data_IF_767505105916
#
_entry.id   IF_767505105916
#
_cell.length_a   1.000
_cell.length_b   1.000
_cell.length_c   1.000
_cell.angle_alpha   90.00
_cell.angle_beta   90.00
_cell.angle_gamma   90.00
#
_symmetry.space_group_name_H-M   'P 1'
#
loop_
_entity.id
_entity.type
_entity.pdbx_description
1 polymer ?
#
# COMPACT_ATOMS: atom_id res chain seq x y z
N UNK A 1 -9.00 -12.84 -24.08
CA UNK A 1 -9.00 -12.32 -25.40
C UNK A 1 -7.36 -11.16 -25.99
N UNK A 2 -7.08 -10.01 -24.82
CA UNK A 2 -5.75 -9.34 -25.25
C UNK A 2 -4.40 -10.51 -25.43
N UNK A 3 -4.65 -11.09 -24.77
CA UNK A 3 -3.20 -11.93 -24.14
C UNK A 3 -2.35 -11.40 -23.35
N UNK A 4 -2.98 -10.45 -22.19
CA UNK A 4 -2.34 -9.95 -21.39
C UNK A 4 -2.53 -10.97 -20.23
N UNK A 5 -1.30 -10.63 -19.06
CA UNK A 5 -1.12 -11.65 -17.82
C UNK A 5 -1.38 -10.55 -17.06
N UNK A 6 -2.79 -10.65 -16.24
CA UNK A 6 -3.18 -10.39 -15.02
C UNK A 6 -3.57 -10.95 -14.04
N UNK A 7 -2.35 -10.45 -12.85
CA UNK A 7 -2.72 -11.78 -11.22
C UNK A 7 -4.02 -11.29 -10.87
N UNK A 8 -3.97 -9.57 -10.48
CA UNK A 8 -5.10 -9.01 -9.78
C UNK A 8 -6.27 -8.01 -10.50
N UNK A 9 -6.84 -7.63 -10.00
CA UNK A 9 -7.49 -6.13 -10.44
C UNK A 9 -7.57 -5.42 -9.11
N UNK A 10 -6.96 -4.18 -9.43
CA UNK A 10 -7.37 -3.66 -8.23
C UNK A 10 -8.43 -2.36 -9.03
N UNK A 11 -9.15 -2.36 -7.83
CA UNK A 11 -10.43 -1.43 -7.64
C UNK A 11 -10.56 -0.23 -7.00
N UNK A 12 -10.73 0.68 -8.02
CA UNK A 12 -10.43 2.37 -7.06
C UNK A 12 -12.43 2.65 -6.42
N UNK A 13 -12.89 1.86 -5.56
CA UNK A 13 -13.96 2.85 -5.32
C UNK A 13 -13.50 4.14 -4.44
N UNK A 14 -14.87 5.03 -4.59
CA UNK A 14 -14.58 6.16 -4.05
C UNK A 14 -14.31 6.16 -2.52
N UNK A 15 -13.06 7.27 -2.03
CA UNK A 15 -12.45 6.90 -0.95
C UNK A 15 -12.93 7.36 0.00
N UNK A 16 -14.61 7.83 -0.12
CA UNK A 16 -15.31 8.03 0.99
C UNK A 16 -16.30 6.98 1.42
N UNK A 17 -16.75 5.62 0.21
CA UNK A 17 -16.91 4.23 0.60
C UNK A 17 -17.73 3.66 2.18
N UNK A 18 -16.61 4.42 2.95
CA UNK A 18 -16.67 3.80 4.57
C UNK A 18 -17.91 5.00 4.93
N UNK A 19 -17.79 5.91 4.80
CA UNK A 19 -18.87 6.83 5.50
C UNK A 19 -20.04 7.07 4.81
N UNK A 20 -20.96 6.85 5.87
CA UNK A 20 -22.48 6.81 5.68
C UNK A 20 -23.12 7.96 4.86
N UNK A 21 -24.21 7.65 4.27
CA UNK A 21 -24.46 8.21 3.54
C UNK A 21 -24.77 9.39 3.67
N UNK A 22 -25.46 10.10 4.79
CA UNK A 22 -25.96 11.09 5.40
C UNK A 22 -24.68 12.27 5.75
N UNK A 23 -23.43 11.89 5.69
CA UNK A 23 -22.05 12.19 6.07
C UNK A 23 -21.41 12.15 5.08
N UNK A 24 -21.54 12.29 4.07
CA UNK A 24 -20.97 12.62 2.73
C UNK A 24 -21.31 13.85 2.10
N UNK A 25 -22.28 14.58 2.61
CA UNK A 25 -23.05 15.52 1.75
C UNK A 25 -21.64 16.71 2.02
N UNK A 26 -21.48 17.70 0.91
CA UNK A 26 -20.52 18.64 1.34
C UNK A 26 -18.66 18.53 1.68
N UNK A 27 -18.24 16.65 1.12
CA UNK A 27 -17.20 16.25 1.30
C UNK A 27 -17.02 16.06 -0.39
N UNK A 28 -15.55 16.86 -0.60
CA UNK A 28 -14.83 16.39 -1.74
C UNK A 28 -15.35 14.66 -2.54
N UNK A 29 -15.99 14.71 -3.29
CA UNK A 29 -15.94 13.31 -3.77
C UNK A 29 -14.69 12.78 -4.43
N UNK A 30 -14.24 11.78 -4.03
CA UNK A 30 -12.66 10.94 -4.54
C UNK A 30 -13.41 10.43 -6.29
N UNK A 31 -12.64 9.98 -7.28
CA UNK A 31 -12.47 9.03 -7.93
C UNK A 31 -12.83 7.99 -7.64
N UNK A 32 -13.86 7.47 -8.70
CA UNK A 32 -13.92 5.74 -8.31
C UNK A 32 -15.30 6.16 -8.43
N UNK A 33 -15.92 4.61 -7.81
CA UNK A 33 -17.49 4.04 -7.67
C UNK A 33 -17.77 4.27 -6.29
N UNK A 34 -19.29 4.28 -6.20
CA UNK A 34 -19.52 4.10 -4.58
C UNK A 34 -20.01 2.40 -4.68
N UNK A 35 -19.82 1.74 -3.19
CA UNK A 35 -20.26 0.50 -2.67
C UNK A 35 -20.72 0.59 -1.99
N UNK A 36 -22.06 0.95 -1.76
CA UNK A 36 -23.65 0.59 -0.51
C UNK A 36 -23.94 -0.43 -0.42
N UNK A 37 -23.67 -0.89 -1.25
CA UNK A 37 -24.85 -2.89 -0.69
C UNK A 37 -23.86 -3.78 -1.29
N UNK A 38 -24.11 -5.12 -0.45
CA UNK A 38 -23.42 -6.01 -0.71
C UNK A 38 -23.73 -6.67 -1.88
N UNK A 39 -24.17 -6.36 -2.52
CA UNK A 39 -24.70 -6.61 -4.36
C UNK A 39 -23.44 -5.70 -4.63
N UNK A 40 -23.18 -4.76 -4.82
CA UNK A 40 -22.40 -3.84 -5.44
C UNK A 40 -20.73 -4.44 -4.88
N UNK A 41 -20.09 -4.50 -3.91
CA UNK A 41 -19.10 -5.46 -3.62
C UNK A 41 -18.86 -6.78 -4.58
N UNK A 42 -20.07 -7.51 -4.74
CA UNK A 42 -20.02 -9.19 -4.97
C UNK A 42 -20.16 -8.72 -7.22
N UNK A 43 -21.19 -8.08 -6.97
CA UNK A 43 -21.49 -7.60 -8.97
C UNK A 43 -19.61 -7.49 -9.41
N UNK A 44 -18.96 -6.83 -8.53
CA UNK A 44 -17.57 -6.38 -9.10
C UNK A 44 -16.42 -7.65 -8.94
N UNK A 45 -16.61 -8.55 -7.57
CA UNK A 45 -15.97 -8.65 -7.57
C UNK A 45 -16.15 -10.60 -8.47
N UNK A 46 -17.37 -10.74 -8.65
CA UNK A 46 -18.00 -11.65 -9.75
C UNK A 46 -17.61 -11.52 -11.22
N UNK A 47 -17.66 -9.81 -11.86
CA UNK A 47 -17.21 -9.61 -12.37
C UNK A 47 -15.52 -9.83 -13.53
N UNK A 48 -15.13 -9.48 -12.47
CA UNK A 48 -12.99 -10.21 -12.27
C UNK A 48 -13.03 -12.07 -12.49
N UNK A 49 -12.64 -12.16 -13.34
CA UNK A 49 -11.70 -13.88 -13.25
C UNK A 49 -10.52 -13.79 -12.53
N UNK A 50 -9.84 -13.14 -11.65
CA UNK A 50 -8.83 -12.40 -10.99
C UNK A 50 -9.19 -11.61 -9.60
N UNK A 51 -8.22 -12.05 -8.93
CA UNK A 51 -8.42 -11.23 -7.80
C UNK A 51 -9.07 -9.92 -7.52
N UNK A 52 -10.03 -9.28 -7.12
CA UNK A 52 -10.43 -7.91 -7.04
C UNK A 52 -9.63 -7.90 -5.55
N UNK A 53 -8.88 -6.44 -5.73
CA UNK A 53 -8.26 -5.77 -4.88
C UNK A 53 -9.20 -4.50 -4.59
N UNK A 54 -9.71 -4.23 -3.30
CA UNK A 54 -10.65 -2.95 -3.74
C UNK A 54 -9.41 -1.85 -2.31
N UNK A 55 -8.49 -0.97 -2.88
CA UNK A 55 -7.91 0.07 -2.53
C UNK A 55 -8.59 1.12 -2.21
N UNK A 56 -8.43 2.32 -1.54
CA UNK A 56 -8.45 3.41 -0.23
C UNK A 56 -9.85 3.12 0.05
N UNK A 57 -10.44 1.83 0.70
CA UNK A 57 -11.61 1.69 0.52
C UNK A 57 -12.32 1.66 2.35
N UNK A 58 -11.68 0.94 3.01
CA UNK A 58 -12.28 1.14 4.21
C UNK A 58 -11.92 1.49 6.18
N UNK A 59 -10.61 1.15 6.00
CA UNK A 59 -10.14 0.87 7.17
C UNK A 59 -9.80 1.91 7.86
N UNK A 60 -10.05 3.33 7.42
CA UNK A 60 -9.76 4.56 7.98
C UNK A 60 -11.05 4.95 8.24
N UNK A 61 -12.03 4.49 7.75
CA UNK A 61 -13.74 5.36 7.53
C UNK A 61 -14.68 4.88 9.11
N UNK A 62 -16.02 5.74 8.87
CA UNK A 62 -16.75 5.26 10.15
C UNK A 62 -16.98 4.36 10.10
N UNK A 63 -17.34 3.38 8.92
CA UNK A 63 -18.13 2.17 8.75
C UNK A 63 -17.24 0.79 8.34
N UNK A 64 -15.73 1.20 8.44
CA UNK A 64 -14.46 0.27 8.77
C UNK A 64 -15.06 -1.52 8.67
N UNK A 65 -15.54 -1.53 10.01
CA UNK A 65 -16.50 -2.71 10.38
C UNK A 65 -17.58 -3.53 9.12
N UNK A 66 -18.17 -2.79 8.87
CA UNK A 66 -19.29 -3.47 7.68
C UNK A 66 -18.63 -3.33 5.97
N UNK A 67 -18.20 -2.42 5.79
CA UNK A 67 -17.15 -2.63 4.59
C UNK A 67 -16.53 -3.91 4.68
N UNK A 68 -15.60 -3.85 5.75
CA UNK A 68 -14.94 -4.71 5.74
C UNK A 68 -15.44 -6.55 5.64
N UNK A 69 -16.58 -6.36 6.66
CA UNK A 69 -17.78 -7.92 6.25
C UNK A 69 -18.18 -7.95 4.92
N UNK A 70 -18.57 -6.89 4.27
CA UNK A 70 -19.40 -6.91 2.57
C UNK A 70 -17.88 -7.50 1.86
N UNK A 71 -16.91 -7.05 1.95
CA UNK A 71 -15.48 -7.02 0.90
C UNK A 71 -15.44 -8.58 1.53
N UNK A 72 -15.48 -9.18 2.17
CA UNK A 72 -15.12 -10.44 2.58
C UNK A 72 -16.18 -11.23 2.40
N UNK A 73 -17.31 -11.14 2.71
CA UNK A 73 -18.68 -11.69 1.83
C UNK A 73 -18.57 -11.86 0.54
N UNK A 74 -18.10 -10.65 -0.40
CA UNK A 74 -18.18 -11.02 -1.82
C UNK A 74 -16.79 -11.66 -2.17
N UNK A 75 -16.02 -11.84 -1.39
CA UNK A 75 -14.72 -12.96 -1.71
C UNK A 75 -13.45 -11.88 -1.79
N UNK A 76 -13.56 -10.50 -1.62
CA UNK A 76 -11.88 -10.48 -1.52
C UNK A 76 -11.25 -10.55 -0.55
N UNK A 77 -9.72 -11.07 -1.20
CA UNK A 77 -8.99 -11.63 -0.07
C UNK A 77 -7.80 -10.17 0.54
N UNK A 78 -7.87 -9.16 -0.19
CA UNK A 78 -6.99 -7.93 -0.19
C UNK A 78 -8.21 -6.73 1.27
N UNK A 79 -7.75 -6.41 1.88
CA UNK A 79 -8.52 -5.25 2.68
C UNK A 79 -7.39 -4.28 2.94
N UNK A 80 -7.73 -3.15 2.04
CA UNK A 80 -6.73 -1.94 2.20
C UNK A 80 -7.35 -0.99 2.74
N UNK A 81 -7.51 0.23 2.56
CA UNK A 81 -5.36 0.23 3.32
C UNK A 81 -5.20 1.15 4.64
N UNK A 82 -4.56 -0.07 5.48
CA UNK A 82 -4.29 0.60 6.37
C UNK A 82 -3.62 1.78 6.63
N UNK A 83 -3.63 2.70 6.22
CA UNK A 83 -2.77 3.87 6.65
C UNK A 83 -2.95 4.79 8.07
N UNK A 84 -1.98 4.14 8.54
CA UNK A 84 -1.76 4.94 10.08
C UNK A 84 -1.69 6.30 10.21
N UNK A 85 -1.42 7.14 8.86
CA UNK A 85 -1.53 8.77 9.06
C UNK A 85 -2.62 9.25 8.65
N UNK A 86 -3.61 8.73 7.86
CA UNK A 86 -4.70 8.95 7.38
C UNK A 86 -5.40 10.12 8.33
N UNK A 87 -6.24 11.17 8.04
CA UNK A 87 -6.57 11.73 8.73
C UNK A 87 -7.81 11.60 8.93
N UNK A 88 -8.54 11.66 10.23
CA UNK A 88 -9.73 11.51 10.75
C UNK A 88 -10.93 11.51 9.41
N UNK A 89 -11.23 10.89 8.75
CA UNK A 89 -12.32 10.63 8.24
C UNK A 89 -13.63 11.10 8.79
N UNK A 90 -14.55 11.93 7.66
CA UNK A 90 -16.08 12.30 7.61
C UNK A 90 -16.66 11.81 8.59
N UNK A 91 -17.20 12.01 9.62
CA UNK A 91 -17.83 11.13 10.07
C UNK A 91 -17.70 10.27 11.65
N UNK A 92 -16.37 10.34 11.57
CA UNK A 92 -16.07 10.44 12.98
C UNK A 92 -15.86 10.71 14.09
N UNK A 93 -16.21 10.71 15.18
CA UNK A 93 -16.54 11.76 16.24
C UNK A 93 -14.88 11.97 16.69
N UNK A 94 -14.16 11.38 17.15
CA UNK A 94 -12.42 11.83 17.29
C UNK A 94 -11.90 10.51 16.54
N UNK A 95 -10.86 10.78 17.00
CA UNK A 95 -9.40 9.73 16.69
C UNK A 95 -9.21 8.78 17.34
N UNK A 96 -10.23 8.26 18.68
CA UNK A 96 -9.97 7.28 19.58
C UNK A 96 -10.99 5.91 18.72
N UNK A 97 -12.34 6.89 18.57
CA UNK A 97 -13.20 6.08 18.05
C UNK A 97 -12.85 5.30 16.89
N UNK A 98 -12.23 6.66 15.65
CA UNK A 98 -11.59 5.71 14.51
C UNK A 98 -10.74 4.96 14.65
N UNK A 99 -9.80 4.84 15.69
CA UNK A 99 -9.26 3.49 15.61
C UNK A 99 -9.47 2.59 16.21
N UNK A 100 -10.66 2.62 17.13
CA UNK A 100 -11.45 1.33 17.76
C UNK A 100 -12.08 0.50 16.24
N UNK A 101 -12.83 1.59 15.28
CA UNK A 101 -13.56 0.84 14.29
C UNK A 101 -12.19 -0.08 13.40
N UNK A 102 -11.51 0.48 13.83
CA UNK A 102 -10.27 0.13 12.62
C UNK A 102 -10.14 -1.08 13.57
N UNK A 103 -9.60 -1.47 14.63
CA UNK A 103 -9.16 -2.33 15.58
C UNK A 103 -9.99 -3.40 15.23
N UNK A 104 -11.38 -2.59 15.27
CA UNK A 104 -12.56 -4.38 15.08
C UNK A 104 -12.08 -4.89 13.86
N UNK A 105 -12.16 -3.52 12.75
CA UNK A 105 -11.84 -4.57 11.34
C UNK A 105 -10.49 -5.24 11.51
N UNK A 106 -9.94 -4.55 12.37
CA UNK A 106 -8.18 -5.92 12.01
C UNK A 106 -8.73 -7.40 12.57
N UNK A 107 -9.51 -7.17 13.68
CA UNK A 107 -10.01 -8.48 14.42
C UNK A 107 -10.79 -9.79 13.89
N UNK A 108 -11.53 -8.49 12.63
CA UNK A 108 -12.20 -9.74 11.87
C UNK A 108 -11.68 -9.88 10.77
N UNK A 109 -10.63 -9.29 10.10
CA UNK A 109 -9.76 -9.79 8.80
C UNK A 109 -8.82 -10.95 9.65
N UNK A 110 -8.46 -10.70 11.04
CA UNK A 110 -7.20 -11.95 11.64
C UNK A 110 -8.11 -12.77 11.96
N UNK A 111 -9.51 -12.90 12.38
CA UNK A 111 -10.13 -14.94 11.84
C UNK A 111 -10.32 -15.08 10.78
N UNK A 112 -9.71 -14.45 9.68
CA UNK A 112 -9.67 -15.12 8.22
C UNK A 112 -8.46 -15.70 8.06
N UNK A 113 -7.45 -15.65 8.92
CA UNK A 113 -5.90 -15.96 8.38
C UNK A 113 -6.09 -17.20 7.83
N UNK A 114 -6.69 -18.56 8.30
CA UNK A 114 -6.36 -19.52 7.26
C UNK A 114 -7.26 -19.44 5.88
N UNK A 115 -7.64 -18.28 5.68
CA UNK A 115 -8.38 -17.72 4.50
C UNK A 115 -7.08 -17.06 3.73
N UNK A 116 -6.07 -17.16 3.96
CA UNK A 116 -5.42 -16.63 3.62
C UNK A 116 -5.37 -14.74 2.98
N UNK A 117 -6.43 -13.98 3.82
CA UNK A 117 -6.84 -12.65 3.94
C UNK A 117 -5.97 -11.94 4.63
N UNK A 118 -5.51 -10.30 3.54
CA UNK A 118 -4.39 -9.83 3.74
C UNK A 118 -4.96 -8.64 4.00
N UNK A 119 -4.55 -7.84 4.57
CA UNK A 119 -4.16 -6.18 5.08
C UNK A 119 -2.93 -5.66 4.11
N UNK A 120 -3.84 -4.91 3.49
CA UNK A 120 -2.64 -4.04 2.42
C UNK A 120 -2.15 -2.43 3.32
N UNK A 121 -1.10 -2.74 3.02
CA UNK A 121 -0.53 -1.29 3.65
C UNK A 121 -0.50 -0.45 2.22
N UNK A 122 -0.77 0.99 2.67
CA UNK A 122 -0.43 2.07 1.71
C UNK A 122 0.43 2.89 2.01
N UNK A 123 1.65 2.55 1.96
CA UNK A 123 2.18 3.81 2.30
C UNK A 123 2.84 4.64 1.18
N UNK A 124 2.36 5.12 0.34
CA UNK A 124 2.52 5.94 -1.10
C UNK A 124 2.11 7.10 -1.22
N UNK A 125 1.07 7.66 -1.43
CA UNK A 125 0.68 8.83 -1.59
C UNK A 125 1.22 10.58 -0.17
N UNK A 126 1.26 10.00 0.63
CA UNK A 126 1.42 11.13 1.29
C UNK A 126 2.54 10.67 2.32
N UNK A 127 2.93 9.65 3.08
CA UNK A 127 4.08 8.94 4.36
C UNK A 127 5.28 9.35 3.34
N UNK A 128 6.05 9.24 2.27
CA UNK A 128 7.02 9.10 1.62
C UNK A 128 7.54 10.44 2.01
N UNK A 129 6.58 11.76 1.83
CA UNK A 129 7.29 13.15 2.01
C UNK A 129 7.02 13.72 3.64
N UNK A 130 7.17 12.83 4.55
CA UNK A 130 7.26 13.18 5.72
C UNK A 130 8.31 11.93 6.43
N UNK A 131 8.98 11.40 5.86
CA UNK A 131 9.86 10.69 5.94
C UNK A 131 11.28 11.32 5.62
N UNK A 132 12.35 10.95 6.49
CA UNK A 132 14.15 11.70 6.79
C UNK A 132 14.13 10.80 5.22
N UNK A 133 14.36 9.71 5.43
CA UNK A 133 15.17 8.69 4.40
C UNK A 133 14.25 7.41 4.12
N UNK A 134 14.80 6.28 3.76
CA UNK A 134 14.35 5.20 2.91
C UNK A 134 14.60 4.46 3.58
N UNK A 135 15.26 4.33 5.42
CA UNK A 135 15.39 3.81 6.07
C UNK A 135 13.99 3.90 7.27
N UNK A 136 13.93 5.26 7.34
CA UNK A 136 12.82 5.63 8.02
C UNK A 136 11.10 5.09 6.95
N UNK A 137 11.54 5.20 6.16
CA UNK A 137 10.17 4.86 5.49
C UNK A 137 9.63 3.66 5.98
N UNK A 138 11.09 2.64 5.75
CA UNK A 138 10.57 0.88 6.35
C UNK A 138 10.28 1.12 7.69
N UNK A 139 10.39 2.11 8.34
CA UNK A 139 10.61 2.33 9.91
C UNK A 139 8.92 2.01 10.27
N UNK A 140 8.80 2.88 9.64
CA UNK A 140 6.86 2.91 9.55
C UNK A 140 6.44 1.91 8.75
N UNK A 141 6.73 1.28 8.21
CA UNK A 141 6.17 -0.09 7.76
C UNK A 141 6.47 -1.24 8.22
N UNK A 142 7.48 -0.95 9.46
CA UNK A 142 7.43 -2.23 10.64
C UNK A 142 6.67 -1.93 11.67
N UNK A 143 6.47 -0.79 11.88
CA UNK A 143 5.49 -0.31 12.72
C UNK A 143 4.03 -0.55 12.48
N UNK A 144 3.59 -0.44 11.00
CA UNK A 144 2.36 -1.13 10.79
C UNK A 144 2.03 -2.23 11.40
N UNK A 145 3.23 -3.15 10.24
CA UNK A 145 3.09 -4.76 10.59
C UNK A 145 3.40 -4.95 12.14
N UNK A 146 4.04 -4.32 12.92
CA UNK A 146 3.53 -5.19 14.20
C UNK A 146 2.34 -4.47 14.86
N UNK A 147 1.26 -3.35 14.48
CA UNK A 147 0.05 -3.35 14.68
C UNK A 147 -0.64 -4.05 14.28
N UNK A 148 -0.51 -4.24 12.70
CA UNK A 148 -1.15 -5.23 11.99
C UNK A 148 -1.17 -6.70 12.45
N UNK A 149 -0.09 -7.02 12.74
CA UNK A 149 0.36 -8.59 12.81
C UNK A 149 0.88 -8.99 14.52
N UNK A 150 1.79 -8.17 14.75
CA UNK A 150 1.95 -8.32 16.23
C UNK A 150 1.08 -8.86 17.04
N UNK A 151 0.21 -7.42 17.40
CA UNK A 151 -0.79 -6.64 17.98
C UNK A 151 -1.83 -7.81 17.52
N UNK A 152 -2.90 -6.87 16.52
CA UNK A 152 -3.89 -7.25 16.02
C UNK A 152 -3.93 -8.93 15.54
N UNK A 153 -3.33 -9.76 15.00
CA UNK A 153 -3.10 -10.77 14.61
C UNK A 153 -3.58 -11.37 13.06
N UNK A 154 -3.29 -9.76 12.04
CA UNK A 154 -4.01 -10.35 10.98
C UNK A 154 -2.91 -10.54 9.93
N UNK A 155 -2.62 -10.63 9.01
CA UNK A 155 -2.02 -10.88 7.81
C UNK A 155 -1.36 -9.35 7.63
N UNK A 156 -0.15 -9.07 7.16
CA UNK A 156 -0.01 -7.55 6.38
C UNK A 156 0.97 -7.92 5.30
N UNK A 157 0.67 -7.66 4.26
CA UNK A 157 1.63 -7.44 3.19
C UNK A 157 1.86 -5.70 3.12
N UNK A 158 3.17 -5.32 2.05
CA UNK A 158 3.62 -4.30 1.92
C UNK A 158 3.23 -3.53 0.31
N UNK A 159 2.84 -2.44 0.21
CA UNK A 159 2.83 -1.70 -1.16
C UNK A 159 3.23 -0.60 -0.94
N UNK A 160 4.11 -0.31 -1.87
CA UNK A 160 4.57 1.27 -2.10
C UNK A 160 4.35 1.55 -3.62
N UNK A 161 4.43 3.55 -3.50
CA UNK A 161 4.36 3.79 -4.70
C UNK A 161 5.03 4.95 -4.72
N UNK A 162 4.82 6.53 -4.54
CA UNK A 162 5.24 7.62 -4.69
C UNK A 162 6.75 7.70 -3.69
N UNK A 163 8.13 7.09 -3.93
CA UNK A 163 8.96 7.18 -2.97
C UNK A 163 10.36 8.04 -3.44
N UNK A 164 10.00 7.24 -4.82
CA UNK A 164 11.56 7.79 -5.06
C UNK A 164 11.50 7.65 -6.89
N UNK A 165 11.69 8.64 -7.69
CA UNK A 165 12.29 8.18 -9.39
C UNK A 165 13.67 7.50 -9.25
N UNK A 166 14.49 7.02 -8.38
CA UNK A 166 15.40 6.74 -8.50
C UNK A 166 15.39 5.11 -8.28
N UNK A 167 15.86 4.73 -9.48
CA UNK A 167 15.31 3.30 -9.84
C UNK A 167 16.03 1.88 -8.85
N UNK A 168 17.31 2.76 -8.53
CA UNK A 168 18.01 1.93 -7.81
C UNK A 168 17.50 1.60 -5.61
N UNK A 169 17.54 3.05 -5.80
CA UNK A 169 16.93 2.96 -4.17
C UNK A 169 15.47 2.22 -4.38
N UNK A 170 14.22 2.42 -5.45
CA UNK A 170 13.36 1.97 -5.46
C UNK A 170 13.40 0.24 -5.49
N UNK A 171 14.49 -0.02 -6.10
CA UNK A 171 14.64 -1.52 -6.24
C UNK A 171 15.13 -1.60 -4.68
N UNK A 172 15.96 -1.12 -4.23
CA UNK A 172 16.75 -1.55 -2.95
C UNK A 172 15.81 -1.59 -2.01
N UNK A 173 14.58 -0.80 -2.00
CA UNK A 173 13.21 -0.39 -0.98
C UNK A 173 12.38 -2.15 -1.33
N UNK A 174 12.46 -2.21 -2.59
CA UNK A 174 11.14 -3.56 -2.62
C UNK A 174 12.09 -4.80 -1.93
N UNK A 175 13.71 -5.10 -2.38
CA UNK A 175 14.32 -5.60 -1.56
C UNK A 175 14.26 -5.51 -0.39
N UNK A 176 14.61 -4.85 0.62
CA UNK A 176 14.46 -4.31 1.83
C UNK A 176 12.76 -4.66 2.28
N UNK A 177 11.92 -4.38 1.87
CA UNK A 177 10.62 -4.94 2.51
C UNK A 177 10.64 -6.44 2.13
N UNK A 178 10.60 -6.67 0.72
CA UNK A 178 10.50 -8.57 0.94
C UNK A 178 11.39 -8.98 1.55
N UNK A 179 12.65 -8.36 2.29
CA UNK A 179 13.30 -9.58 3.06
C UNK A 179 12.91 -9.47 4.54
N UNK A 180 11.82 -8.30 4.74
CA UNK A 180 11.74 -7.90 6.24
C UNK A 180 10.41 -8.35 6.35
N UNK A 181 9.57 -8.52 5.12
CA UNK A 181 8.07 -8.98 6.01
C UNK A 181 7.74 -10.32 4.73
N UNK A 182 8.31 -10.99 4.41
CA UNK A 182 8.37 -12.17 3.60
C UNK A 182 7.97 -13.18 5.13
N UNK A 183 6.88 -13.84 4.76
CA UNK A 183 6.41 -15.40 5.68
C UNK A 183 7.22 -16.38 4.35
N UNK A 184 6.85 -17.79 5.39
CA UNK A 184 7.11 -18.99 4.61
C UNK A 184 5.47 -19.33 3.25
N UNK A 185 4.73 -18.81 3.86
CA UNK A 185 3.34 -18.89 3.23
C UNK A 185 2.88 -17.51 2.18
N UNK A 186 3.51 -16.64 2.44
CA UNK A 186 3.47 -15.06 1.57
C UNK A 186 4.35 -14.33 1.28
N UNK A 187 4.58 -13.91 -0.01
CA UNK A 187 5.14 -12.59 -0.12
C UNK A 187 4.90 -11.65 0.66
N UNK A 188 6.30 -10.92 0.87
CA UNK A 188 6.27 -9.60 1.99
C UNK A 188 5.75 -8.90 1.10
N UNK A 189 5.89 -8.50 -0.13
CA UNK A 189 5.90 -7.13 -0.59
C UNK A 189 4.45 -7.82 -1.82
N UNK A 190 3.54 -6.85 -1.76
CA UNK A 190 2.54 -6.94 -2.69
C UNK A 190 2.52 -6.43 -3.92
N UNK A 191 2.68 -5.04 -3.83
CA UNK A 191 2.57 -4.51 -5.73
C UNK A 191 3.41 -3.22 -5.81
N UNK A 192 4.07 -3.03 -6.18
CA UNK A 192 4.36 -1.49 -6.52
C UNK A 192 3.68 -0.43 -7.14
N UNK A 193 3.79 0.71 -6.89
CA UNK A 193 3.08 1.71 -8.39
C UNK A 193 3.79 2.75 -8.76
N UNK A 194 4.37 3.41 -9.96
CA UNK A 194 4.53 4.37 -10.37
C UNK A 194 4.56 5.55 -9.11
N UNK A 195 5.30 6.22 -9.57
CA UNK A 195 5.55 7.88 -8.57
C UNK A 195 4.84 8.95 -9.75
N UNK A 196 3.37 8.78 -9.60
CA UNK A 196 2.28 9.26 -10.28
C UNK A 196 2.04 10.78 -10.06
N UNK A 197 2.16 11.02 -8.52
CA UNK A 197 1.85 12.30 -7.44
C UNK A 197 2.56 13.28 -8.22
N UNK A 198 3.72 12.91 -7.86
CA UNK A 198 5.22 14.03 -7.87
C UNK A 198 5.93 14.28 -9.08
N UNK A 199 5.78 13.09 -10.35
CA UNK A 199 6.59 12.96 -11.08
C UNK A 199 5.62 13.17 -12.28
N UNK A 200 4.32 12.92 -12.87
CA UNK A 200 3.79 12.90 -13.88
C UNK A 200 3.12 14.22 -13.97
N UNK A 201 3.22 14.74 -15.08
CA UNK A 201 2.36 16.00 -15.30
C UNK A 201 1.47 15.73 -16.63
N UNK A 202 0.55 16.73 -17.41
CA UNK A 202 -0.17 16.79 -18.29
C UNK A 202 0.34 17.17 -19.69
N UNK A 203 1.51 16.44 -19.65
CA UNK A 203 2.46 15.84 -21.02
C UNK A 203 2.04 14.42 -20.83
N UNK A 204 0.76 13.71 -21.03
CA UNK A 204 0.33 12.71 -20.65
C UNK A 204 1.21 11.25 -21.60
N UNK A 205 1.90 11.62 -22.55
CA UNK A 205 2.80 10.95 -23.31
C UNK A 205 4.20 10.43 -22.69
N UNK A 206 4.78 11.71 -22.07
CA UNK A 206 5.88 11.82 -21.13
C UNK A 206 5.64 11.03 -19.99
N UNK A 207 4.60 10.60 -19.31
CA UNK A 207 4.38 9.75 -18.16
C UNK A 207 5.07 8.31 -18.35
N UNK A 208 4.83 7.72 -19.57
CA UNK A 208 5.44 6.20 -20.08
C UNK A 208 7.21 6.63 -19.99
N UNK A 209 7.83 7.46 -20.37
CA UNK A 209 9.01 8.25 -19.42
C UNK A 209 9.83 7.44 -18.08
N UNK A 210 8.71 7.59 -17.18
CA UNK A 210 8.83 7.15 -15.90
C UNK A 210 8.54 5.72 -15.68
N UNK A 211 6.69 5.42 -16.02
CA UNK A 211 6.74 4.14 -15.73
C UNK A 211 7.08 2.69 -16.33
N UNK A 212 7.79 3.28 -17.41
CA UNK A 212 8.67 2.21 -18.70
C UNK A 212 9.70 1.53 -17.82
N UNK A 213 10.89 2.49 -17.60
CA UNK A 213 11.89 1.97 -16.51
C UNK A 213 11.68 1.56 -15.24
N UNK A 214 10.74 1.82 -14.35
CA UNK A 214 10.31 1.62 -13.44
C UNK A 214 10.16 -0.40 -13.65
N UNK A 215 9.35 -0.29 -14.12
CA UNK A 215 8.44 -1.42 -14.69
C UNK A 215 9.49 -2.20 -15.25
N UNK A 216 10.60 -1.74 -16.41
CA UNK A 216 11.56 -2.55 -16.65
C UNK A 216 12.83 -2.94 -15.30
N UNK A 217 13.02 -2.23 -14.43
CA UNK A 217 13.75 -2.31 -13.08
C UNK A 217 13.40 -3.31 -12.38
N UNK A 218 11.71 -3.34 -12.27
CA UNK A 218 10.92 -4.17 -10.92
C UNK A 218 10.86 -5.60 -11.74
N UNK A 219 10.68 -5.90 -12.76
CA UNK A 219 10.70 -6.96 -13.31
C UNK A 219 12.38 -7.48 -13.33
N UNK A 220 13.46 -6.87 -13.79
CA UNK A 220 15.07 -7.31 -13.35
C UNK A 220 14.79 -7.63 -11.57
N UNK A 221 14.31 -7.26 -10.84
CA UNK A 221 14.32 -7.33 -9.51
C UNK A 221 13.53 -8.92 -9.30
N UNK A 222 12.41 -8.80 -9.77
CA UNK A 222 11.78 -10.46 -9.44
C UNK A 222 12.47 -11.43 -10.81
N UNK A 223 13.23 -11.22 -11.75
CA UNK A 223 14.03 -12.41 -12.08
C UNK A 223 15.07 -12.94 -11.82
N UNK A 224 15.29 -11.87 -11.14
CA UNK A 224 16.60 -12.12 -10.26
C UNK A 224 16.53 -12.85 -8.78
N UNK A 225 15.83 -12.25 -8.01
CA UNK A 225 15.49 -12.75 -6.30
C UNK A 225 13.99 -13.24 -5.92
N UNK A 226 12.93 -13.12 -6.93
CA UNK A 226 11.88 -13.92 -6.85
C UNK A 226 11.50 -13.70 -6.04
N UNK A 227 10.69 -12.53 -5.69
CA UNK A 227 9.85 -11.66 -4.32
C UNK A 227 8.86 -12.27 -4.25
N UNK A 228 8.06 -12.62 -5.25
CA UNK A 228 7.04 -12.21 -5.79
C UNK A 228 5.62 -11.72 -5.70
N UNK A 229 6.32 -10.50 -5.45
CA UNK A 229 5.53 -9.15 -5.74
C UNK A 229 5.22 -8.95 -6.96
N UNK A 230 4.20 -7.84 -7.57
CA UNK A 230 3.75 -7.55 -8.65
C UNK A 230 4.15 -5.71 -9.23
N UNK A 231 3.90 -5.36 -9.97
CA UNK A 231 4.30 -3.96 -10.92
C UNK A 231 2.56 -3.41 -10.98
N UNK A 232 1.83 -2.65 -10.12
CA UNK A 232 0.53 -2.29 -10.93
C UNK A 232 0.89 -1.54 -12.06
N UNK A 233 0.67 -1.53 -13.50
CA UNK A 233 0.92 -0.21 -14.37
C UNK A 233 -0.48 0.60 -13.78
N UNK A 234 0.08 1.88 -14.04
CA UNK A 234 -1.07 3.06 -13.61
C UNK A 234 -1.25 3.85 -15.15
N UNK A 235 -2.57 4.27 -15.70
CA UNK A 235 -2.57 4.79 -17.10
C UNK A 235 -1.96 6.00 -16.86
N UNK A 236 -1.19 6.30 -17.96
CA UNK A 236 -1.31 7.42 -17.90
C UNK A 236 -1.71 8.92 -17.70
N UNK A 237 -2.83 8.67 -17.65
CA UNK A 237 -3.77 9.54 -17.59
C UNK A 237 -4.32 9.89 -16.08
N UNK A 238 -3.81 8.94 -15.42
CA UNK A 238 -4.38 8.86 -13.87
C UNK A 238 -4.20 10.24 -13.04
N UNK A 239 -3.46 11.06 -13.30
CA UNK A 239 -3.03 12.01 -12.42
C UNK A 239 -3.91 13.25 -12.74
N UNK A 240 -4.78 12.92 -14.30
CA UNK A 240 -5.42 14.13 -14.80
C UNK A 240 -6.98 13.65 -14.42
N UNK A 241 -7.31 12.28 -15.24
CA UNK A 241 -8.53 12.21 -15.18
C UNK A 241 -8.79 10.54 -14.52
N UNK A 242 -10.18 10.08 -14.58
CA UNK A 242 -10.11 8.79 -14.56
C UNK A 242 -10.11 8.08 -15.90
N UNK A 243 -8.67 7.00 -15.43
CA UNK A 243 -8.32 6.08 -17.07
C UNK A 243 -9.52 5.65 -18.02
N UNK A 244 -9.53 5.69 -18.66
CA UNK A 244 -10.52 4.63 -19.58
C UNK A 244 -9.66 3.17 -19.75
N UNK A 245 -10.69 2.32 -20.26
CA UNK A 245 -10.24 0.61 -20.22
C UNK A 245 -8.95 0.85 -21.37
N UNK A 246 -9.28 1.34 -22.64
CA UNK A 246 -8.29 1.33 -23.19
C UNK A 246 -6.54 1.73 -23.06
N UNK A 247 -6.73 3.08 -22.15
CA UNK A 247 -5.30 3.44 -21.68
C UNK A 247 -5.09 2.22 -20.30
N UNK A 248 -5.60 1.66 -19.64
CA UNK A 248 -5.04 0.56 -18.97
C UNK A 248 -4.53 -0.82 -19.45
N UNK A 249 -4.77 -0.81 -20.58
CA UNK A 249 -4.55 -2.20 -21.20
C UNK A 249 -3.35 -1.61 -22.60
N UNK A 250 -3.71 -0.62 -22.93
CA UNK A 250 -2.18 -0.05 -23.41
C UNK A 250 -1.04 0.19 -22.25
N UNK A 251 -1.12 0.94 -21.33
CA UNK A 251 -0.14 1.02 -20.29
C UNK A 251 0.16 -0.70 -19.84
N UNK A 252 -0.82 -1.41 -19.24
CA UNK A 252 -0.41 -2.60 -19.00
C UNK A 252 0.20 -3.76 -20.19
N UNK A 253 0.20 -3.69 -21.14
CA UNK A 253 1.00 -4.13 -22.45
C UNK A 253 2.14 -3.42 -22.62
N UNK A 254 2.38 -2.02 -22.38
CA UNK A 254 3.30 -1.46 -22.63
C UNK A 254 4.82 -1.79 -21.24
N UNK A 255 4.25 -1.97 -19.91
CA UNK A 255 5.01 -2.33 -19.64
C UNK A 255 5.17 -4.02 -19.09
N UNK A 256 3.90 -4.67 -19.80
CA UNK A 256 4.82 -6.50 -20.56
C UNK A 256 5.84 -6.29 -20.83
N UNK A 257 6.09 -5.52 -22.35
CA UNK A 257 6.61 -5.44 -23.67
C UNK A 257 8.48 -5.20 -22.86
N UNK A 258 8.36 -4.55 -21.55
CA UNK A 258 9.55 -5.34 -20.64
C UNK A 258 10.43 -6.49 -20.55
N UNK A 259 8.99 -7.36 -20.20
CA UNK A 259 9.75 -8.38 -20.46
C UNK A 259 10.59 -9.10 -21.82
N UNK A 260 10.52 -8.73 -22.65
CA UNK A 260 11.07 -8.79 -24.01
C UNK A 260 12.53 -8.48 -23.94
N UNK A 261 12.91 -7.37 -23.14
CA UNK A 261 14.19 -6.66 -22.78
C UNK A 261 14.90 -7.02 -22.26
N UNK A 262 13.80 -7.43 -20.88
CA UNK A 262 14.84 -8.13 -19.37
C UNK A 262 15.52 -8.43 -19.41
N UNK A 263 16.30 -10.02 -20.43
CA UNK A 263 17.20 -10.97 -20.43
C UNK A 263 18.42 -10.02 -20.98
N UNK A 264 17.97 -9.06 -21.65
CA UNK A 264 19.20 -8.01 -22.08
C UNK A 264 20.09 -7.19 -21.07
N UNK A 265 18.92 -6.92 -20.87
CA UNK A 265 19.58 -5.38 -19.37
C UNK A 265 19.87 -6.50 -17.84
N UNK A 266 19.11 -7.79 -17.70
CA UNK A 266 19.88 -8.48 -16.58
C UNK A 266 21.68 -8.35 -16.63
N UNK A 267 21.96 -8.03 -18.32
CA UNK A 267 23.53 -8.92 -18.25
C UNK A 267 24.35 -8.01 -18.17
N UNK A 268 23.43 -6.55 -18.47
CA UNK A 268 23.99 -5.27 -17.58
C UNK A 268 23.97 -4.88 -16.10
N UNK A 269 23.50 -5.07 -15.49
CA UNK A 269 23.25 -4.63 -14.56
C UNK A 269 24.04 -5.04 -13.09
N UNK A 270 24.79 -4.23 -12.50
CA UNK A 270 25.51 -4.05 -11.38
C UNK A 270 24.31 -3.99 -9.95
N UNK A 271 24.36 -5.74 -9.70
CA UNK A 271 23.35 -5.54 -8.25
C UNK A 271 24.10 -4.74 -7.28
N UNK A 272 25.25 -4.90 -7.03
CA UNK A 272 26.20 -4.50 -5.69
C UNK A 272 25.90 -3.42 -5.01
N UNK A 273 25.48 -2.32 -5.51
CA UNK A 273 24.95 -1.04 -5.38
C UNK A 273 23.47 -1.08 -4.67
N UNK A 274 22.53 -1.95 -5.64
CA UNK A 274 21.20 -2.18 -4.95
C UNK A 274 21.48 -2.94 -3.81
N UNK A 275 21.89 -3.75 -3.78
CA UNK A 275 22.35 -4.71 -2.52
C UNK A 275 23.20 -4.68 -1.46
N UNK A 276 23.53 -3.29 -1.20
CA UNK A 276 24.14 -2.82 -0.29
C UNK A 276 23.60 -1.38 0.25
N UNK A 277 22.13 -0.99 -1.03
CA UNK A 277 21.65 0.43 -0.33
C UNK A 277 20.70 -0.42 0.63
N UNK A 278 19.90 -2.15 0.04
CA UNK A 278 19.27 -2.53 0.99
C UNK A 278 19.57 -3.23 2.02
N UNK A 279 20.65 -3.37 2.23
CA UNK A 279 21.06 -3.47 3.52
C UNK A 279 21.53 -2.86 4.63
N UNK A 280 21.80 -1.03 3.98
CA UNK A 280 21.63 0.08 4.81
C UNK A 280 20.10 0.33 5.26
N UNK A 281 19.34 0.09 4.34
CA UNK A 281 17.72 0.65 4.66
C UNK A 281 17.14 -0.43 5.78
N UNK A 282 17.42 -1.59 5.41
CA UNK A 282 16.98 -3.05 6.75
C UNK A 282 17.67 -2.26 7.78
N UNK A 283 19.27 -2.54 7.88
CA UNK A 283 20.19 -1.95 9.40
C UNK A 283 19.31 -0.36 9.97
N UNK A 284 19.45 0.71 9.60
CA UNK A 284 18.95 1.50 10.23
C UNK A 284 17.49 1.61 10.16
N UNK A 285 16.93 1.31 9.24
CA UNK A 285 15.25 0.38 10.03
C UNK A 285 14.57 -0.18 11.03
N UNK A 286 15.53 -0.82 11.27
CA UNK A 286 15.34 -1.54 12.51
C UNK A 286 15.84 -1.02 13.60
N UNK A 287 17.24 0.30 13.94
CA UNK A 287 17.78 0.86 14.72
C UNK A 287 16.49 1.95 15.15
N UNK A 288 15.86 2.58 14.03
CA UNK A 288 14.67 3.52 14.28
C UNK A 288 13.86 2.72 14.63
N UNK A 289 13.50 1.61 14.63
CA UNK A 289 11.89 1.04 14.62
C UNK A 289 12.19 0.48 16.19
N UNK A 290 12.70 0.39 16.62
CA UNK A 290 13.41 -0.06 18.18
C UNK A 290 13.23 1.32 18.85
N UNK A 291 14.06 2.47 18.54
CA UNK A 291 13.65 3.66 19.04
C UNK A 291 12.28 4.28 19.00
N UNK A 292 11.52 3.87 17.87
CA UNK A 292 10.26 4.88 17.96
C UNK A 292 9.11 3.57 19.27
N UNK A 293 9.78 2.16 19.25
CA UNK A 293 9.55 1.53 20.46
C UNK A 293 9.25 2.01 21.82
N UNK A 294 11.07 1.88 22.11
CA UNK A 294 11.82 2.23 23.67
C UNK A 294 11.25 3.91 23.74
N UNK A 295 11.15 4.74 22.95
CA UNK A 295 10.38 6.48 22.94
C UNK A 295 8.80 6.19 23.45
N UNK A 296 8.17 5.46 23.01
CA UNK A 296 6.90 5.59 23.14
C UNK A 296 6.57 4.71 24.86
N UNK A 297 7.36 3.82 25.14
CA UNK A 297 7.31 3.18 26.12
C UNK A 297 7.99 4.20 27.17
N UNK A 298 9.31 4.62 27.51
CA UNK A 298 9.62 5.77 28.31
C UNK A 298 8.56 7.41 28.72
N UNK A 299 7.57 7.05 27.29
CA UNK A 299 6.50 8.39 27.47
C UNK A 299 5.42 7.14 27.84
N UNK A 300 5.63 6.55 28.83
CA UNK A 300 4.50 5.61 29.67
C UNK A 300 3.48 5.31 28.59
N UNK A 301 3.28 5.17 27.56
CA UNK A 301 2.58 4.47 26.08
C UNK A 301 2.93 3.37 26.19
N UNK A 302 1.32 2.48 26.36
CA UNK A 302 1.17 0.89 25.94
C UNK A 302 1.74 0.51 25.10
N UNK A 303 3.09 0.00 24.31
CA UNK A 303 3.50 -0.65 23.08
C UNK A 303 2.74 -1.94 22.45
N UNK A 304 2.11 -2.34 23.96
CA UNK A 304 1.13 -3.76 23.35
C UNK A 304 -0.49 -3.72 23.20
N UNK A 305 -1.21 -2.34 23.30
CA UNK A 305 -2.09 -1.50 23.27
C UNK A 305 -1.79 -1.07 21.82
N UNK A 306 -2.89 -1.90 20.55
CA UNK A 306 -2.42 -0.59 19.26
C UNK A 306 -3.74 -0.12 19.65
N UNK A 307 -4.18 0.25 19.94
CA UNK A 307 -5.44 1.71 20.05
C UNK A 307 -4.28 3.17 20.60
N UNK A 308 -3.28 2.91 21.68
CA UNK A 308 -2.54 3.57 22.07
C UNK A 308 -1.48 3.77 20.82
N UNK A 309 -1.16 2.69 20.48
CA UNK A 309 -0.01 2.93 19.76
C UNK A 309 -0.40 3.75 18.40
N UNK A 310 -1.63 3.56 18.21
CA UNK A 310 -1.89 4.13 16.42
C UNK A 310 -2.90 5.85 17.12
N UNK A 311 -3.16 6.13 18.03
CA UNK A 311 -3.59 7.17 18.82
C UNK A 311 -2.52 8.01 18.91
N UNK A 312 -1.46 8.14 19.41
CA UNK A 312 -0.46 8.29 19.44
C UNK A 312 -0.05 9.22 18.11
N UNK A 313 0.02 8.69 16.94
CA UNK A 313 0.20 8.70 15.54
C UNK A 313 -0.67 9.49 14.90
N UNK A 314 -2.00 9.42 14.99
CA UNK A 314 -2.89 10.57 14.93
C UNK A 314 -2.47 12.11 15.52
N UNK A 315 -2.20 12.10 17.01
CA UNK A 315 -2.10 13.17 17.31
C UNK A 315 -0.85 14.00 17.10
N UNK A 316 0.32 13.32 16.85
CA UNK A 316 1.76 14.09 16.73
C UNK A 316 2.06 14.07 15.25
N UNK A 317 2.66 14.69 14.43
CA UNK A 317 3.08 14.92 13.69
C UNK A 317 4.74 14.04 12.79
N UNK A 318 4.27 13.08 11.91
CA UNK A 318 5.12 12.59 11.50
C UNK A 318 6.30 12.60 11.98
N UNK A 319 6.76 14.08 11.47
CA UNK A 319 8.46 14.58 10.97
C UNK A 319 8.94 14.70 12.29
N UNK A 320 7.84 15.22 13.44
CA UNK A 320 8.46 15.46 14.76
C UNK A 320 8.51 14.10 15.58
N UNK A 321 7.65 13.07 15.22
CA UNK A 321 7.93 12.11 15.84
C UNK A 321 9.48 10.97 15.25
N UNK A 322 9.50 11.04 13.97
CA UNK A 322 11.07 10.56 14.21
C UNK A 322 12.20 11.77 14.17
N UNK A 323 11.92 13.11 14.55
CA UNK A 323 12.61 13.79 15.38
C UNK A 323 12.91 13.77 16.53
N UNK A 324 12.28 12.99 17.33
CA UNK A 324 12.38 12.54 18.73
C UNK A 324 13.22 11.10 19.10
N UNK A 325 12.64 10.37 18.18
CA UNK A 325 12.90 8.59 18.20
C UNK A 325 13.73 8.37 17.28
N UNK A 326 14.64 9.55 16.35
CA UNK A 326 15.29 8.70 14.91
C UNK A 326 16.86 8.34 15.66
#
# INVERSE_FOLDING_TARGET
ETGLRISFAHQLPKNIVGTPKDKREGVPTALGFDLDELSDWTTITQASTVQAVFADNHLGYPNAVETTINALKAGSMYQGMFGMFQQVAPGCPDEVWNMNENIKALGIVAAKWDDRVIVNSNQDDSLPAYCMDLASYLAWAKWERYVVTDLCKARYAFSFGNLTSNLIHKAAMWLAASDTFRRDDQPGIEFIYPNTVDHWDHHLHSNYGFQIPEALMLNLVERKYKTGGSFLSVPISEKVAIPTVPEMLDMTGACQRTDESAPYFEQMMDWTIVEETRDHIKEYSEIMFQNFLNGMEEAGIDITNPIEMMVVLKKMDPTKFEQLFH
#
